data_IF_768546365809
#
_entry.id   IF_768546365809
#
_cell.length_a   1.000
_cell.length_b   1.000
_cell.length_c   1.000
_cell.angle_alpha   90.00
_cell.angle_beta   90.00
_cell.angle_gamma   90.00
#
_symmetry.space_group_name_H-M   'P 1'
#
loop_
_entity.id
_entity.type
_entity.pdbx_description
1 polymer ?
#
# COMPACT_ATOMS: atom_id res chain seq x y z
N UNK A 1 -21.38 -38.90 -22.14
CA UNK A 1 -20.16 -38.03 -22.90
C UNK A 1 -20.85 -36.70 -22.77
N UNK A 2 -20.64 -35.43 -22.15
CA UNK A 2 -20.65 -35.12 -21.24
C UNK A 2 -19.65 -34.14 -20.04
N UNK A 3 -18.76 -34.31 -20.20
CA UNK A 3 -17.60 -34.36 -19.14
C UNK A 3 -16.51 -33.13 -19.52
N UNK A 4 -16.53 -33.10 -21.19
CA UNK A 4 -15.10 -32.39 -21.72
C UNK A 4 -14.98 -31.04 -22.10
N UNK A 5 -15.93 -30.33 -21.53
CA UNK A 5 -16.23 -28.61 -22.01
C UNK A 5 -16.16 -27.81 -20.96
N UNK A 6 -15.41 -27.80 -19.73
CA UNK A 6 -15.06 -26.79 -18.58
C UNK A 6 -13.20 -26.63 -18.91
N UNK A 7 -12.77 -27.15 -19.67
CA UNK A 7 -10.95 -26.90 -19.75
C UNK A 7 -10.76 -26.19 -21.26
N UNK A 8 -11.48 -25.05 -20.68
CA UNK A 8 -10.92 -23.89 -22.39
C UNK A 8 -11.08 -22.54 -21.53
N UNK A 9 -11.38 -22.17 -19.99
CA UNK A 9 -11.59 -20.95 -19.74
C UNK A 9 -10.18 -20.56 -18.65
N UNK A 10 -9.28 -21.09 -18.51
CA UNK A 10 -8.03 -20.91 -17.78
C UNK A 10 -6.85 -20.85 -19.13
N UNK A 11 -6.84 -19.71 -19.62
CA UNK A 11 -5.99 -19.22 -20.96
C UNK A 11 -4.99 -18.98 -19.80
N UNK A 12 -3.90 -20.06 -20.21
CA UNK A 12 -2.19 -20.27 -19.48
C UNK A 12 -1.81 -18.58 -20.27
N UNK A 13 -2.11 -17.88 -20.16
CA UNK A 13 -1.81 -16.57 -20.29
C UNK A 13 -1.86 -16.32 -18.51
N UNK A 14 -0.19 -16.30 -18.24
CA UNK A 14 -0.08 -15.56 -16.99
C UNK A 14 -0.63 -14.53 -16.24
N UNK A 15 -1.34 -13.85 -16.70
CA UNK A 15 -2.06 -12.46 -16.32
C UNK A 15 -3.02 -12.58 -14.95
N UNK A 16 -2.33 -13.29 -14.46
CA UNK A 16 -2.39 -13.17 -12.49
C UNK A 16 -1.44 -11.83 -12.07
N UNK A 17 -2.71 -10.57 -12.20
CA UNK A 17 -2.15 -9.47 -11.86
C UNK A 17 -0.87 -8.56 -11.78
N UNK A 18 -0.39 -8.34 -12.99
CA UNK A 18 0.72 -7.70 -13.08
C UNK A 18 0.57 -6.38 -11.88
N UNK A 19 -0.53 -5.74 -11.87
CA UNK A 19 -0.92 -4.67 -11.20
C UNK A 19 -0.26 -4.90 -9.59
N UNK A 20 -0.50 -6.40 -9.10
CA UNK A 20 -0.71 -6.37 -7.86
C UNK A 20 0.54 -6.39 -7.15
N UNK A 21 1.77 -5.99 -8.14
CA UNK A 21 3.25 -5.87 -8.35
C UNK A 21 3.73 -4.73 -7.92
N UNK A 22 2.57 -3.33 -8.63
CA UNK A 22 2.55 -2.18 -8.61
C UNK A 22 2.18 -1.88 -7.03
N UNK A 23 0.99 -2.29 -6.58
CA UNK A 23 0.56 -2.16 -5.10
C UNK A 23 1.20 -2.59 -4.00
N UNK A 24 2.04 -4.00 -4.47
CA UNK A 24 3.01 -4.12 -3.47
C UNK A 24 4.60 -3.24 -3.37
N UNK A 25 5.20 -3.14 -4.83
CA UNK A 25 6.34 -2.02 -4.29
C UNK A 25 5.61 -0.83 -3.87
N UNK A 26 4.56 -0.37 -4.13
CA UNK A 26 4.23 1.07 -3.14
C UNK A 26 3.74 1.09 -2.01
N UNK A 27 3.40 0.05 -1.62
CA UNK A 27 2.96 -0.23 -0.44
C UNK A 27 4.18 -0.11 1.03
N UNK A 28 5.57 -1.25 0.07
CA UNK A 28 6.97 -1.09 0.53
C UNK A 28 7.74 0.49 0.89
N UNK A 29 6.97 0.89 -0.07
CA UNK A 29 8.04 2.66 -0.42
C UNK A 29 6.95 3.39 0.47
N UNK A 30 6.06 3.66 0.92
CA UNK A 30 5.71 4.39 1.83
C UNK A 30 5.79 3.77 3.66
N UNK A 31 5.66 2.98 3.40
CA UNK A 31 6.41 2.16 4.71
C UNK A 31 7.91 2.31 5.01
N UNK A 32 8.88 2.47 4.09
CA UNK A 32 10.35 2.77 4.01
C UNK A 32 9.64 4.75 4.48
N UNK A 33 9.05 4.96 3.36
CA UNK A 33 8.37 6.69 4.14
C UNK A 33 8.33 7.42 5.45
N UNK A 34 7.09 6.45 5.71
CA UNK A 34 6.71 6.83 7.48
C UNK A 34 7.47 6.44 8.29
N UNK A 35 8.75 5.14 8.17
CA UNK A 35 9.99 5.16 9.07
C UNK A 35 11.01 6.71 8.63
N UNK A 36 11.25 6.68 7.84
CA UNK A 36 12.09 8.02 7.61
C UNK A 36 11.28 9.50 8.24
N UNK A 37 9.94 9.37 8.35
CA UNK A 37 9.46 10.40 9.20
C UNK A 37 10.05 10.78 10.28
N UNK A 38 10.30 12.57 11.13
CA UNK A 38 10.58 12.87 12.49
C UNK A 38 9.44 12.61 13.21
N UNK A 39 8.23 11.79 13.36
CA UNK A 39 7.02 11.78 13.90
C UNK A 39 7.67 10.43 15.37
N UNK A 40 6.61 11.07 16.01
CA UNK A 40 6.42 10.11 17.52
C UNK A 40 6.48 8.42 16.86
N UNK A 41 6.68 7.85 17.84
CA UNK A 41 6.58 6.35 17.66
C UNK A 41 5.10 5.90 17.17
N UNK A 42 3.64 6.37 18.12
CA UNK A 42 2.62 6.34 18.02
C UNK A 42 1.90 6.58 16.63
N UNK A 43 2.44 7.63 15.59
CA UNK A 43 1.93 8.33 14.68
C UNK A 43 2.40 7.42 13.62
N UNK A 44 4.02 7.08 13.95
CA UNK A 44 4.45 5.71 12.74
C UNK A 44 3.90 4.76 13.04
N UNK A 45 3.02 3.98 13.95
CA UNK A 45 2.71 2.73 14.11
C UNK A 45 0.97 2.82 13.17
N UNK A 46 0.33 4.03 14.13
CA UNK A 46 -0.97 4.24 13.37
C UNK A 46 -1.16 4.41 11.60
N UNK A 47 0.10 5.25 10.91
CA UNK A 47 0.18 4.90 9.60
C UNK A 47 1.06 3.67 9.09
N UNK A 48 1.44 3.26 9.33
CA UNK A 48 1.98 1.83 9.25
C UNK A 48 0.51 0.66 9.37
N UNK A 49 -0.30 0.54 10.22
CA UNK A 49 -1.51 -0.26 10.42
C UNK A 49 -2.41 0.10 9.20
N UNK A 50 -2.93 1.42 8.93
CA UNK A 50 -3.45 1.93 8.07
C UNK A 50 -3.06 1.48 6.43
N UNK A 51 -1.83 1.63 6.09
CA UNK A 51 -1.27 1.45 5.12
C UNK A 51 -1.55 -0.61 4.70
N UNK A 52 -1.00 -1.10 5.67
CA UNK A 52 -0.75 -2.16 5.64
C UNK A 52 -2.75 -3.34 5.60
N UNK A 53 -3.23 -2.76 6.16
CA UNK A 53 -4.47 -3.31 6.56
C UNK A 53 -5.99 -3.12 5.13
N UNK A 54 -5.01 -1.66 4.62
CA UNK A 54 -5.86 -1.22 3.10
C UNK A 54 -4.97 -0.49 2.74
N UNK A 55 -4.11 -1.13 1.80
CA UNK A 55 -3.04 -1.20 0.63
C UNK A 55 -3.20 -0.04 -0.03
N UNK A 56 -4.92 -0.34 -0.76
CA UNK A 56 -4.80 0.62 -2.23
C UNK A 56 -5.50 1.83 -1.12
N UNK A 57 -6.38 2.05 -0.37
CA UNK A 57 -7.30 3.00 -0.07
C UNK A 57 -6.11 3.99 1.04
N UNK A 58 -5.19 2.78 2.04
CA UNK A 58 -4.02 3.18 2.79
C UNK A 58 -3.74 4.38 2.21
N UNK A 59 -2.51 3.65 1.00
CA UNK A 59 -2.09 4.55 0.37
C UNK A 59 -2.30 6.01 -0.19
N UNK A 60 -3.71 6.06 -0.57
CA UNK A 60 -4.59 6.71 -1.43
C UNK A 60 -4.37 8.34 0.18
N UNK A 61 -5.02 7.78 1.06
CA UNK A 61 -4.87 8.72 2.45
C UNK A 61 -3.85 8.68 2.75
N UNK A 62 -3.05 8.30 2.94
CA UNK A 62 -1.65 8.55 3.40
C UNK A 62 -0.50 9.76 2.14
N UNK A 63 -1.03 9.46 0.97
CA UNK A 63 -0.78 10.58 0.29
C UNK A 63 -1.40 11.78 0.36
N UNK A 64 -2.67 11.91 0.54
CA UNK A 64 -3.53 13.02 0.79
C UNK A 64 -2.92 13.77 2.37
N UNK A 65 -3.57 12.70 3.39
CA UNK A 65 -3.50 13.40 4.45
C UNK A 65 -1.54 13.19 5.59
N UNK A 66 -0.88 12.40 5.19
CA UNK A 66 0.30 12.05 5.67
C UNK A 66 1.04 13.02 5.46
N UNK A 67 0.84 14.35 5.03
CA UNK A 67 1.06 15.70 4.76
C UNK A 67 2.73 16.27 5.66
N UNK A 68 3.64 16.04 5.31
CA UNK A 68 5.13 16.11 5.71
C UNK A 68 5.05 17.95 6.56
N UNK A 69 4.59 16.94 7.88
CA UNK A 69 4.71 18.33 9.08
C UNK A 69 5.48 18.72 8.98
N UNK A 70 5.68 20.08 8.27
CA UNK A 70 6.43 21.10 9.13
C UNK A 70 6.65 21.12 10.59
N UNK A 71 7.46 20.80 10.57
CA UNK A 71 7.97 21.05 12.07
C UNK A 71 7.92 22.50 12.65
N UNK A 72 7.35 22.35 13.55
CA UNK A 72 6.55 23.86 14.23
C UNK A 72 7.48 23.73 14.99
N UNK A 73 9.17 24.24 15.01
CA UNK A 73 9.75 24.89 15.66
C UNK A 73 9.37 26.13 16.17
N UNK A 74 8.70 26.16 17.24
CA UNK A 74 8.26 26.97 18.18
C UNK A 74 9.81 27.00 19.10
N UNK A 75 10.53 28.15 18.75
CA UNK A 75 11.37 28.84 19.27
C UNK A 75 10.55 29.66 20.55
N UNK A 76 10.82 29.37 21.66
CA UNK A 76 10.11 30.08 22.87
C UNK A 76 11.05 29.67 23.93
#
# INVERSE_FOLDING_TARGET
MMLATSCSRFDANGSLSTWGYVLLALDLFAMFDVFRQPWTIGKKLLWAAVIFFFPFIGLIIYFMFAGRGKSNTGVV
#
